data_IF_444315153914
#
_entry.id   IF_444315153914
#
_cell.length_a   1.000
_cell.length_b   1.000
_cell.length_c   1.000
_cell.angle_alpha   90.00
_cell.angle_beta   90.00
_cell.angle_gamma   90.00
#
_symmetry.space_group_name_H-M   'P 1'
#
loop_
_entity.id
_entity.type
_entity.pdbx_description
1 polymer ?
#
# COMPACT_ATOMS: atom_id res chain seq x y z
N UNK A 1 2.34 19.31 -0.38
CA UNK A 1 3.01 18.05 -0.51
C UNK A 1 1.54 17.64 0.58
N UNK A 2 0.77 17.18 0.36
CA UNK A 2 -0.53 16.43 0.59
C UNK A 2 -0.42 14.72 1.19
N UNK A 3 -0.94 14.96 2.95
CA UNK A 3 -0.88 13.49 3.52
C UNK A 3 -2.21 12.97 3.52
N UNK A 4 -2.47 11.51 2.77
CA UNK A 4 -3.60 11.35 2.87
C UNK A 4 -3.77 9.83 3.50
N UNK A 5 -4.79 9.80 5.06
CA UNK A 5 -4.64 8.27 5.32
C UNK A 5 -5.42 7.47 4.56
N UNK A 6 -5.21 6.36 4.69
CA UNK A 6 -5.85 5.20 3.67
C UNK A 6 -6.47 4.22 4.57
N UNK A 7 -7.77 4.40 4.39
CA UNK A 7 -8.28 2.98 5.10
C UNK A 7 -8.11 1.40 5.07
N UNK A 8 -7.90 0.77 5.95
CA UNK A 8 -8.05 -1.01 5.58
C UNK A 8 -8.75 -1.40 6.25
N UNK A 9 -9.60 -2.69 5.71
CA UNK A 9 -9.96 -3.36 6.56
C UNK A 9 -9.28 -5.22 6.08
N UNK A 10 -9.82 -5.85 7.24
CA UNK A 10 -9.63 -6.99 6.98
C UNK A 10 -9.98 -8.21 6.17
N UNK A 11 -9.65 -8.84 5.17
CA UNK A 11 -10.21 -10.01 4.23
C UNK A 11 -9.44 -11.41 4.25
N UNK A 12 -10.13 -12.06 4.76
CA UNK A 12 -10.10 -13.56 4.70
C UNK A 12 -8.99 -13.35 5.86
N UNK A 13 -7.39 -13.86 5.29
CA UNK A 13 -6.29 -13.98 6.73
C UNK A 13 -5.46 -12.52 6.60
N UNK A 14 -5.99 -11.97 5.55
CA UNK A 14 -4.67 -10.67 5.44
C UNK A 14 -5.85 -9.33 5.31
N UNK A 15 -4.90 -8.00 5.87
CA UNK A 15 -5.59 -6.58 5.46
C UNK A 15 -5.21 -6.55 4.66
N UNK A 16 -6.30 -5.24 4.25
CA UNK A 16 -5.84 -4.57 3.03
C UNK A 16 -6.39 -3.21 2.70
N UNK A 17 -5.58 -2.62 2.71
CA UNK A 17 -6.12 -1.12 2.13
C UNK A 17 -6.92 -0.80 1.41
N UNK A 18 -7.86 0.53 1.19
CA UNK A 18 -8.68 0.43 -0.05
C UNK A 18 -7.45 0.96 -1.27
N UNK A 19 -8.02 1.12 -2.12
CA UNK A 19 -7.41 0.96 -3.85
C UNK A 19 -6.87 2.41 -3.77
N UNK A 20 -5.85 2.52 -4.00
CA UNK A 20 -5.55 4.05 -4.20
C UNK A 20 -4.89 4.13 -5.89
N UNK A 21 -5.49 5.35 -6.20
CA UNK A 21 -5.16 5.50 -7.91
C UNK A 21 -4.07 6.72 -7.51
N UNK A 22 -3.06 5.92 -8.83
CA UNK A 22 -2.38 7.00 -8.65
C UNK A 22 -2.37 7.87 -9.72
N UNK A 23 -1.81 8.96 -9.52
CA UNK A 23 -2.12 10.21 -10.44
C UNK A 23 -0.59 10.29 -11.55
N UNK A 24 -0.26 9.61 -11.39
CA UNK A 24 1.60 9.95 -12.09
C UNK A 24 2.67 10.24 -10.91
N UNK A 25 3.55 9.31 -11.20
CA UNK A 25 4.92 10.50 -10.50
C UNK A 25 5.28 9.44 -9.72
N UNK A 26 5.95 9.84 -8.59
CA UNK A 26 6.39 9.00 -7.30
C UNK A 26 5.53 9.30 -5.75
N UNK A 27 5.19 7.84 -5.54
CA UNK A 27 4.35 7.95 -4.73
C UNK A 27 5.04 7.29 -3.17
N UNK A 28 4.96 7.79 -2.01
CA UNK A 28 5.79 7.57 -0.72
C UNK A 28 4.77 6.90 0.24
N UNK A 29 4.44 5.76 0.61
CA UNK A 29 3.85 5.44 1.30
C UNK A 29 4.33 5.06 2.80
N UNK A 30 3.83 5.41 3.76
CA UNK A 30 4.46 4.96 5.61
C UNK A 30 3.38 4.38 6.12
N UNK A 31 3.84 2.87 6.64
CA UNK A 31 2.72 1.75 6.90
C UNK A 31 3.43 1.88 8.48
N UNK A 32 2.55 1.62 9.42
CA UNK A 32 2.81 1.23 10.76
C UNK A 32 1.79 -0.28 10.95
N UNK A 33 2.59 -0.93 11.27
CA UNK A 33 1.36 -2.74 11.45
C UNK A 33 2.28 -3.45 12.95
N UNK A 34 0.97 -4.17 13.45
CA UNK A 34 1.23 -4.55 14.56
C UNK A 34 2.03 -5.76 14.37
N UNK A 35 2.99 -6.80 13.44
CA UNK A 35 3.44 -7.63 13.16
C UNK A 35 4.53 -7.37 12.59
N UNK A 36 5.53 -8.81 12.60
CA UNK A 36 6.93 -8.93 11.69
C UNK A 36 6.57 -9.16 10.14
N UNK A 37 5.09 -9.57 9.37
CA UNK A 37 4.82 -9.97 8.52
C UNK A 37 5.16 -8.29 6.85
N UNK A 38 5.94 -9.04 6.15
CA UNK A 38 6.12 -7.85 4.99
C UNK A 38 5.16 -7.35 4.35
N UNK A 39 4.44 -5.95 4.49
CA UNK A 39 3.70 -5.09 2.90
C UNK A 39 4.01 -6.07 1.75
N UNK A 40 2.82 -6.06 1.11
CA UNK A 40 2.23 -6.67 -0.34
C UNK A 40 2.16 -5.50 -0.88
N UNK A 41 2.79 -5.05 -1.94
CA UNK A 41 2.25 -4.24 -3.09
C UNK A 41 1.75 -4.77 -4.25
N UNK A 42 0.17 -4.65 -4.21
CA UNK A 42 -0.73 -5.20 -5.08
C UNK A 42 -0.81 -4.22 -6.23
N UNK A 43 -0.59 -4.64 -7.40
CA UNK A 43 -1.31 -3.47 -8.80
C UNK A 43 -2.26 -3.93 -9.79
N UNK A 44 -3.18 -2.97 -9.92
CA UNK A 44 -4.35 -3.23 -11.03
C UNK A 44 -4.62 -2.13 -11.95
N UNK A 45 -4.68 -2.47 -13.28
CA UNK A 45 -4.80 -1.38 -14.29
C UNK A 45 -6.08 -0.91 -14.36
N UNK A 46 -7.13 -1.60 -13.36
CA UNK A 46 -8.66 -0.54 -13.73
C UNK A 46 -9.24 -0.81 -12.14
N UNK A 47 -8.26 -0.72 -11.11
CA UNK A 47 -8.61 -0.88 -9.73
C UNK A 47 -9.87 -1.63 -9.42
N UNK A 48 -10.80 -2.57 -9.88
CA UNK A 48 -12.01 -3.25 -10.27
C UNK A 48 -11.88 -5.26 -10.11
N UNK A 49 -10.76 -5.43 -11.13
CA UNK A 49 -10.43 -6.65 -11.18
C UNK A 49 -9.02 -6.84 -10.76
N UNK A 50 -8.53 -7.86 -11.22
CA UNK A 50 -7.07 -8.62 -10.88
C UNK A 50 -6.12 -7.91 -10.74
N UNK A 51 -6.06 -7.72 -8.69
CA UNK A 51 -4.82 -7.03 -8.39
C UNK A 51 -3.62 -8.12 -8.34
N UNK A 52 -2.47 -7.78 -9.27
CA UNK A 52 -1.43 -9.02 -9.44
C UNK A 52 -0.13 -8.23 -8.09
N UNK A 53 0.91 -9.12 -7.43
CA UNK A 53 2.29 -8.96 -6.60
C UNK A 53 2.55 -8.09 -7.42
N UNK A 54 3.12 -7.29 -7.08
CA UNK A 54 4.37 -6.70 -7.28
C UNK A 54 5.79 -6.24 -6.61
N UNK A 55 5.45 -6.38 -5.39
CA UNK A 55 6.66 -6.07 -4.81
C UNK A 55 6.39 -6.73 -3.02
N UNK A 56 7.33 -6.41 -1.89
CA UNK A 56 6.82 -6.55 -0.91
C UNK A 56 7.74 -5.66 -0.28
N UNK A 57 7.54 -5.49 1.51
CA UNK A 57 8.57 -4.55 2.06
C UNK A 57 8.51 -5.00 3.82
N UNK A 58 8.90 -4.16 4.49
CA UNK A 58 9.16 -3.98 5.66
C UNK A 58 9.08 -5.92 6.68
N UNK A 59 9.23 -6.46 5.96
CA UNK A 59 9.77 -7.86 6.76
C UNK A 59 9.99 -7.68 8.29
N UNK A 60 10.91 -7.07 8.93
CA UNK A 60 11.33 -7.32 10.38
C UNK A 60 11.01 -5.84 10.75
N UNK A 61 9.32 -4.90 10.35
CA UNK A 61 10.01 -3.16 10.78
C UNK A 61 8.44 -3.47 10.98
N UNK A 62 8.03 -2.80 12.12
CA UNK A 62 6.73 -2.42 12.48
C UNK A 62 6.34 -1.27 11.77
N UNK A 63 7.28 -0.27 11.33
CA UNK A 63 7.06 1.30 10.94
C UNK A 63 7.73 1.14 9.97
N UNK A 64 7.46 1.17 8.61
CA UNK A 64 7.99 1.10 7.01
C UNK A 64 8.01 2.11 6.40
N UNK A 65 8.49 2.88 5.66
CA UNK A 65 8.28 3.68 4.65
C UNK A 65 8.54 3.25 3.16
N UNK A 66 8.11 3.22 2.28
CA UNK A 66 8.62 2.77 0.75
C UNK A 66 8.44 4.12 -0.32
N UNK A 67 9.14 4.33 -1.51
CA UNK A 67 8.60 5.05 -1.97
C UNK A 67 8.81 4.16 -3.64
N UNK A 68 7.42 4.34 -4.20
CA UNK A 68 6.81 3.68 -5.41
C UNK A 68 7.74 5.26 -6.33
N UNK A 69 8.75 4.51 -7.02
CA UNK A 69 9.34 5.58 -8.26
C UNK A 69 8.60 5.68 -9.29
N UNK A 70 8.12 6.47 -10.27
CA UNK A 70 7.69 6.59 -11.65
C UNK A 70 6.12 5.86 -11.82
N UNK A 71 5.43 5.81 -10.75
CA UNK A 71 4.22 5.00 -10.82
C UNK A 71 3.23 5.89 -12.28
N UNK A 72 2.89 4.72 -13.40
CA UNK A 72 1.72 5.80 -14.23
C UNK A 72 0.72 6.29 -13.60
N UNK A 73 -0.24 6.23 -14.14
CA UNK A 73 -1.25 7.72 -14.20
C UNK A 73 -2.34 6.48 -13.92
N UNK A 74 -3.39 6.80 -13.60
CA UNK A 74 -4.38 6.12 -13.58
C UNK A 74 -4.46 3.90 -13.04
N UNK A 75 -3.27 4.04 -12.61
CA UNK A 75 -3.12 2.43 -12.07
C UNK A 75 -3.65 2.63 -10.40
N UNK A 76 -3.75 1.79 -10.36
CA UNK A 76 -4.48 1.19 -8.89
C UNK A 76 -3.60 0.77 -7.43
N UNK A 77 -3.28 0.71 -6.55
CA UNK A 77 -2.54 0.05 -5.63
C UNK A 77 -3.12 -0.38 -4.35
N UNK A 78 -3.03 -1.48 -4.52
CA UNK A 78 -3.26 -1.57 -2.66
C UNK A 78 -2.21 -2.35 -1.89
N UNK A 79 -2.08 -2.35 -0.47
CA UNK A 79 -0.89 -2.25 0.36
C UNK A 79 -2.31 -4.30 1.67
N UNK A 80 -1.06 -4.80 0.98
CA UNK A 80 -1.60 -6.20 1.83
C UNK A 80 -1.13 -6.72 3.06
N UNK A 81 -0.60 -7.34 3.93
CA UNK A 81 -0.44 -7.66 5.37
C UNK A 81 -1.36 -8.73 5.92
N UNK A 82 -0.30 -9.90 6.66
CA UNK A 82 -1.05 -10.28 7.11
C UNK A 82 -1.00 -9.80 8.71
N UNK A 83 -0.80 -9.29 9.22
CA UNK A 83 -0.59 -8.38 10.56
C UNK A 83 -1.80 -6.76 10.13
N UNK A 84 -2.27 -6.60 11.20
CA UNK A 84 -3.23 -5.89 10.98
C UNK A 84 -2.52 -4.01 10.96
N UNK A 85 -2.86 -3.58 10.06
CA UNK A 85 -2.17 -2.06 9.40
C UNK A 85 -2.55 -1.39 11.06
N UNK A 86 -1.56 -0.54 11.59
CA UNK A 86 -1.89 0.50 12.61
C UNK A 86 -2.05 1.80 11.94
N UNK A 87 -1.73 2.29 10.85
CA UNK A 87 -1.50 3.23 10.20
C UNK A 87 -1.39 3.24 9.02
N UNK A 88 -1.62 3.64 7.91
CA UNK A 88 -0.91 4.02 6.63
C UNK A 88 -1.46 5.16 5.98
N UNK A 89 -0.37 6.08 5.76
CA UNK A 89 -0.06 7.11 5.00
C UNK A 89 0.28 7.60 4.13
N UNK A 90 -0.16 8.33 3.19
CA UNK A 90 0.44 8.17 1.47
C UNK A 90 0.83 9.46 1.47
N UNK A 91 1.96 9.72 1.04
CA UNK A 91 2.68 11.65 0.91
C UNK A 91 2.78 11.69 -0.67
N UNK A 92 1.69 12.49 -1.21
CA UNK A 92 1.57 12.69 -2.29
C UNK A 92 2.55 14.41 -2.87
N UNK A 93 3.58 14.51 -3.46
CA UNK A 93 4.34 15.51 -3.57
C UNK A 93 4.52 16.28 -4.77
#
# INVERSE_FOLDING_TARGET
MAVVNISFAKNGDAWETAPIKSLGGDIRVRVHKAGPYPVEVLVSIDGVEEYLFHDDFGLDEDRCEITLLGVMSNLYIKLRCRSEFELVKILEG
#
